data_IF_736261502973
#
_entry.id   IF_736261502973
#
_cell.length_a   1.000
_cell.length_b   1.000
_cell.length_c   1.000
_cell.angle_alpha   90.00
_cell.angle_beta   90.00
_cell.angle_gamma   90.00
#
_symmetry.space_group_name_H-M   'P 1'
#
loop_
_entity.id
_entity.type
_entity.pdbx_description
1 polymer ?
#
# COMPACT_ATOMS: atom_id res chain seq x y z
N UNK A 1 7.64 42.82 -12.33
CA UNK A 1 8.16 41.78 -11.23
C UNK A 1 7.68 40.77 -11.52
N UNK A 2 8.78 39.91 -11.31
CA UNK A 2 9.05 38.18 -11.38
C UNK A 2 8.34 37.99 -9.78
N UNK A 3 8.13 36.30 -9.80
CA UNK A 3 7.24 36.11 -9.33
C UNK A 3 8.53 35.31 -8.37
N UNK A 4 8.27 35.36 -6.86
CA UNK A 4 9.55 34.72 -6.35
C UNK A 4 9.38 32.78 -6.42
N UNK A 5 10.79 32.20 -6.05
CA UNK A 5 11.30 31.10 -5.96
C UNK A 5 10.47 30.17 -5.35
N UNK A 6 9.54 29.19 -5.48
CA UNK A 6 9.12 28.31 -5.15
C UNK A 6 10.18 27.33 -3.66
N UNK A 7 10.10 27.45 -2.32
CA UNK A 7 10.95 27.03 -1.61
C UNK A 7 11.30 25.65 -2.05
N UNK A 8 12.22 25.15 -2.18
CA UNK A 8 12.60 24.07 -1.99
C UNK A 8 12.64 23.01 -0.51
N UNK A 9 11.27 21.62 -0.37
CA UNK A 9 11.42 21.58 0.80
C UNK A 9 12.50 20.38 1.05
N UNK A 10 13.01 20.82 2.13
CA UNK A 10 14.35 19.52 2.04
C UNK A 10 13.99 18.19 2.50
N UNK A 11 14.83 17.30 2.49
CA UNK A 11 14.42 16.35 3.68
C UNK A 11 13.97 16.15 4.90
N UNK A 12 14.83 17.13 5.28
CA UNK A 12 14.62 17.34 6.73
C UNK A 12 12.99 17.93 7.06
N UNK A 13 12.06 18.34 6.37
CA UNK A 13 10.99 18.94 6.42
C UNK A 13 10.08 17.81 6.52
N UNK A 14 10.50 16.80 5.73
CA UNK A 14 9.35 15.37 5.94
C UNK A 14 9.77 14.82 7.30
N UNK A 15 10.52 14.53 7.85
CA UNK A 15 10.23 14.28 9.26
C UNK A 15 9.83 15.09 10.50
N UNK A 16 9.96 16.33 10.31
CA UNK A 16 9.13 17.20 10.90
C UNK A 16 7.30 17.48 10.49
N UNK A 17 6.89 16.59 9.73
CA UNK A 17 5.93 16.71 9.05
C UNK A 17 4.97 15.49 9.46
N UNK A 18 5.98 14.24 9.16
CA UNK A 18 5.53 12.90 9.25
C UNK A 18 6.09 12.01 10.95
N UNK A 19 6.53 12.93 11.42
CA UNK A 19 7.16 12.28 12.91
C UNK A 19 8.24 12.02 12.55
N UNK A 20 8.95 11.31 13.82
CA UNK A 20 10.42 11.36 13.90
C UNK A 20 10.95 9.92 13.47
N UNK A 21 12.03 10.06 13.26
CA UNK A 21 12.75 8.75 12.71
C UNK A 21 12.28 8.00 13.61
N UNK A 22 12.65 6.48 13.21
CA UNK A 22 12.23 5.45 14.19
C UNK A 22 14.05 5.23 14.90
N UNK A 23 13.76 5.03 16.37
CA UNK A 23 15.05 5.02 17.04
C UNK A 23 16.09 4.33 16.37
N UNK A 24 17.46 4.95 16.53
CA UNK A 24 18.58 4.24 16.35
C UNK A 24 18.61 3.47 17.54
N UNK A 25 18.61 2.21 16.90
CA UNK A 25 19.51 1.15 17.54
C UNK A 25 20.87 1.02 18.09
N UNK A 26 20.90 1.39 19.77
CA UNK A 26 22.65 1.38 19.94
C UNK A 26 23.09 0.17 19.75
N UNK A 27 24.47 -0.20 19.18
CA UNK A 27 24.88 -1.33 19.26
C UNK A 27 25.75 -0.89 20.75
N UNK A 28 25.32 -2.18 21.49
CA UNK A 28 26.01 -2.81 22.76
C UNK A 28 27.37 -3.51 22.55
N UNK A 29 28.31 -3.14 23.25
CA UNK A 29 29.85 -3.51 22.99
C UNK A 29 30.20 -4.82 23.63
N UNK A 30 30.62 -6.01 22.73
CA UNK A 30 31.06 -7.38 22.70
C UNK A 30 32.22 -7.62 23.84
N UNK A 31 31.00 -8.36 24.30
CA UNK A 31 31.88 -8.92 25.80
C UNK A 31 33.10 -9.93 25.19
N UNK A 32 34.35 -10.01 25.66
CA UNK A 32 35.19 -11.09 25.26
C UNK A 32 34.96 -12.34 25.63
N UNK A 33 34.92 -12.98 25.36
CA UNK A 33 34.56 -14.53 25.37
C UNK A 33 36.15 -15.28 25.44
N UNK A 34 36.74 -15.90 26.69
CA UNK A 34 37.70 -16.24 26.67
C UNK A 34 37.97 -17.94 26.21
N UNK A 35 39.33 -17.97 25.37
CA UNK A 35 39.29 -19.68 24.51
C UNK A 35 39.76 -20.34 25.69
N UNK A 36 38.75 -21.53 25.54
CA UNK A 36 39.01 -23.09 26.23
C UNK A 36 39.10 -23.60 25.15
N UNK A 37 40.45 -24.08 25.12
CA UNK A 37 41.28 -25.17 23.92
C UNK A 37 40.49 -26.65 24.13
N UNK A 38 39.83 -27.42 23.22
CA UNK A 38 39.32 -28.97 23.65
C UNK A 38 39.94 -29.53 22.15
N UNK A 39 40.67 -30.53 22.62
CA UNK A 39 41.14 -31.18 21.26
C UNK A 39 40.22 -31.97 20.28
N UNK A 40 40.67 -32.10 19.22
CA UNK A 40 40.50 -33.01 18.28
C UNK A 40 39.14 -34.09 18.47
N UNK A 41 38.43 -34.41 17.39
CA UNK A 41 37.81 -35.33 17.11
C UNK A 41 36.81 -35.38 15.83
N UNK A 42 37.75 -36.04 14.95
CA UNK A 42 37.23 -35.83 13.33
C UNK A 42 35.76 -36.44 13.14
N UNK A 43 34.92 -35.84 13.18
CA UNK A 43 33.25 -36.20 12.97
C UNK A 43 33.37 -35.12 11.34
N UNK A 44 33.09 -35.76 10.34
CA UNK A 44 32.67 -35.76 8.87
C UNK A 44 31.04 -34.89 9.35
N UNK A 45 31.23 -33.41 9.40
CA UNK A 45 29.58 -32.74 9.49
C UNK A 45 29.65 -32.49 7.98
N UNK A 46 28.63 -33.03 7.50
CA UNK A 46 27.97 -32.43 6.39
C UNK A 46 27.48 -31.69 6.64
N UNK A 47 28.23 -29.95 6.16
CA UNK A 47 27.58 -29.01 6.59
C UNK A 47 26.53 -28.76 5.42
N UNK A 48 24.71 -28.32 6.21
CA UNK A 48 23.75 -27.81 5.34
C UNK A 48 23.79 -26.59 5.03
N UNK A 49 24.14 -27.15 3.37
CA UNK A 49 24.38 -25.23 2.97
C UNK A 49 22.92 -24.81 3.15
N UNK A 50 22.50 -23.98 4.27
CA UNK A 50 21.84 -23.10 3.90
C UNK A 50 21.89 -21.94 2.87
N UNK A 51 20.76 -22.58 1.71
CA UNK A 51 20.25 -21.52 1.22
C UNK A 51 20.27 -20.36 1.56
N UNK A 52 20.83 -19.47 1.44
CA UNK A 52 20.15 -17.68 1.70
C UNK A 52 19.09 -17.13 1.29
N UNK A 53 18.26 -17.93 1.47
CA UNK A 53 17.19 -17.18 0.93
C UNK A 53 17.19 -15.54 0.81
N UNK A 54 17.66 -15.03 -0.24
CA UNK A 54 17.37 -13.60 -0.62
C UNK A 54 16.38 -12.88 0.13
N UNK A 55 16.45 -12.49 1.62
CA UNK A 55 15.44 -11.87 2.49
C UNK A 55 14.66 -10.81 1.82
N UNK A 56 13.40 -10.84 0.80
CA UNK A 56 12.96 -9.78 0.29
C UNK A 56 11.81 -9.30 0.91
N UNK A 57 11.19 -8.13 0.92
CA UNK A 57 10.37 -7.20 2.05
C UNK A 57 9.39 -6.61 1.21
N UNK A 58 7.97 -7.57 1.65
CA UNK A 58 7.03 -6.87 0.58
C UNK A 58 6.19 -6.04 1.03
N UNK A 59 5.54 -4.43 0.74
CA UNK A 59 5.43 -4.10 1.37
C UNK A 59 4.21 -3.25 0.25
N UNK A 60 2.91 -3.45 1.25
CA UNK A 60 1.53 -2.77 -0.18
C UNK A 60 0.78 -1.34 0.60
N UNK A 61 0.90 -0.37 -0.61
CA UNK A 61 0.63 0.63 -0.36
C UNK A 61 -0.71 1.39 -1.29
N UNK A 62 -1.29 2.16 -0.51
CA UNK A 62 -2.99 2.70 -0.95
C UNK A 62 -3.17 4.45 -0.88
N UNK A 63 -3.81 5.12 -1.73
CA UNK A 63 -4.21 6.39 -1.29
C UNK A 63 -5.83 6.34 -1.34
N UNK A 64 -6.59 6.72 0.09
CA UNK A 64 -7.77 7.28 -0.57
C UNK A 64 -8.40 8.45 -0.86
N UNK A 65 -8.83 8.84 -1.16
CA UNK A 65 -9.49 10.15 -0.83
C UNK A 65 -11.10 10.11 -1.43
N UNK A 66 -11.83 11.16 -0.08
CA UNK A 66 -13.15 11.39 -0.35
C UNK A 66 -13.20 12.75 -0.78
N UNK A 67 -14.46 12.58 -1.35
CA UNK A 67 -14.76 14.33 -2.50
C UNK A 67 -13.85 14.56 -2.96
N UNK A 68 -12.45 13.91 -3.79
CA UNK A 68 -11.85 13.76 -5.08
C UNK A 68 -11.89 15.13 -5.85
N UNK A 69 -11.62 15.85 -6.01
CA UNK A 69 -11.31 16.79 -6.84
C UNK A 69 -12.51 18.19 -6.53
N UNK A 70 -13.12 18.08 -5.29
CA UNK A 70 -13.69 19.22 -4.76
C UNK A 70 -12.99 20.01 -3.45
N UNK A 71 -13.42 21.25 -3.54
CA UNK A 71 -12.66 21.83 -1.99
C UNK A 71 -12.42 21.10 -0.61
N UNK A 72 -13.38 20.66 -0.46
CA UNK A 72 -13.51 19.84 1.16
C UNK A 72 -12.96 18.74 0.48
N UNK A 73 -12.11 18.24 -0.30
CA UNK A 73 -11.05 16.84 -0.43
C UNK A 73 -10.60 16.36 0.73
N UNK A 74 -10.09 15.02 1.18
CA UNK A 74 -9.88 14.53 1.89
C UNK A 74 -8.93 13.88 1.77
N UNK A 75 -7.58 13.30 1.41
CA UNK A 75 -6.47 12.66 1.25
C UNK A 75 -6.12 11.63 2.48
N UNK A 76 -5.40 10.36 2.05
CA UNK A 76 -5.30 9.78 3.53
C UNK A 76 -4.17 8.55 2.74
N UNK A 77 -2.76 8.18 3.23
CA UNK A 77 -2.34 6.99 2.87
C UNK A 77 -2.03 6.12 3.89
N UNK A 78 -2.32 4.89 3.33
CA UNK A 78 -1.81 3.43 3.77
C UNK A 78 -0.73 2.80 3.38
N UNK A 79 -0.14 2.31 4.44
CA UNK A 79 1.02 1.86 3.92
C UNK A 79 1.32 0.29 5.12
N UNK A 80 1.02 -0.96 4.58
CA UNK A 80 0.94 -2.12 5.07
C UNK A 80 2.37 -3.08 5.26
N UNK A 81 3.17 -3.65 6.05
CA UNK A 81 4.17 -4.51 5.91
C UNK A 81 3.73 -5.87 6.37
N UNK A 82 2.60 -6.00 7.44
CA UNK A 82 2.07 -7.24 8.15
C UNK A 82 1.24 -7.06 9.39
N UNK A 83 0.73 -7.79 9.34
CA UNK A 83 -0.22 -7.98 10.43
C UNK A 83 0.51 -7.39 12.00
N UNK A 84 0.44 -6.04 12.93
CA UNK A 84 0.55 -5.58 13.78
C UNK A 84 2.16 -5.18 13.83
N UNK A 85 2.68 -5.09 12.52
CA UNK A 85 4.05 -4.42 12.12
C UNK A 85 3.92 -2.51 12.54
N UNK A 86 5.31 -2.54 13.27
CA UNK A 86 4.89 -1.06 13.65
C UNK A 86 5.54 -0.04 12.59
N UNK A 87 5.81 -0.75 11.41
CA UNK A 87 5.99 0.51 10.53
C UNK A 87 4.55 0.10 9.72
N UNK A 88 3.56 0.22 9.91
CA UNK A 88 2.07 0.44 9.57
C UNK A 88 1.94 1.73 9.51
N UNK A 89 1.33 2.28 8.07
CA UNK A 89 0.58 3.71 8.48
C UNK A 89 -0.26 3.88 7.90
N UNK A 90 -0.72 4.99 8.87
CA UNK A 90 -2.41 5.49 8.46
C UNK A 90 -2.35 7.02 8.86
N UNK A 91 -1.93 7.88 7.60
CA UNK A 91 -1.75 9.25 8.07
C UNK A 91 -2.67 10.47 6.82
N UNK A 92 -2.78 11.17 7.16
CA UNK A 92 -3.54 12.39 6.09
C UNK A 92 -2.83 12.81 5.19
N UNK A 93 -3.09 13.01 4.27
CA UNK A 93 -2.01 13.67 3.19
C UNK A 93 -1.87 14.86 3.76
N UNK A 94 -0.77 15.63 3.04
CA UNK A 94 -0.20 17.15 3.67
C UNK A 94 -0.27 18.06 2.85
N UNK A 95 -0.80 18.89 2.18
CA UNK A 95 -1.09 19.82 0.67
C UNK A 95 -1.98 19.39 0.05
N UNK A 96 -1.74 19.21 -1.34
CA UNK A 96 -2.90 18.84 -2.19
C UNK A 96 -3.76 17.57 -1.72
N UNK A 97 -5.16 17.79 -1.69
CA UNK A 97 -5.93 16.23 -1.35
C UNK A 97 -6.44 15.77 -2.69
N UNK A 98 -5.89 14.63 -3.20
CA UNK A 98 -6.00 13.59 -4.21
C UNK A 98 -5.92 12.48 -4.23
N UNK A 99 -6.90 11.33 -4.69
CA UNK A 99 -6.56 10.48 -4.55
C UNK A 99 -5.18 9.94 -5.27
N UNK A 100 -4.85 10.52 -6.42
CA UNK A 100 -2.98 10.56 -7.28
C UNK A 100 -2.34 10.90 -6.06
N UNK A 101 -2.10 12.19 -5.00
CA UNK A 101 -1.54 12.65 -4.22
C UNK A 101 -1.11 11.62 -3.22
N UNK A 102 -2.25 10.62 -2.71
CA UNK A 102 -2.59 9.92 -1.91
C UNK A 102 -1.66 8.55 -1.85
N UNK A 103 -1.66 8.12 -3.27
CA UNK A 103 -1.17 6.77 -3.91
C UNK A 103 0.69 7.38 -4.17
N UNK A 104 0.77 8.76 -4.63
CA UNK A 104 2.40 8.85 -4.70
C UNK A 104 2.74 9.15 -3.41
N UNK A 105 2.13 9.24 -2.19
CA UNK A 105 2.58 10.14 -0.99
C UNK A 105 2.87 8.54 0.17
N UNK A 106 1.70 7.35 -0.66
CA UNK A 106 2.37 6.45 -0.06
C UNK A 106 3.21 5.66 0.04
N UNK A 107 3.66 5.70 -1.54
CA UNK A 107 5.19 4.86 -2.13
C UNK A 107 6.17 6.12 -1.48
N UNK A 108 6.68 6.70 -1.43
CA UNK A 108 7.31 8.02 -1.24
C UNK A 108 7.71 7.50 0.85
N UNK A 109 5.96 6.96 1.48
CA UNK A 109 6.72 6.99 2.68
C UNK A 109 7.35 5.46 2.79
N UNK A 110 6.59 4.27 2.25
CA UNK A 110 7.01 3.56 2.09
C UNK A 110 9.00 3.43 1.90
N UNK A 111 8.92 3.59 0.55
CA UNK A 111 10.53 4.45 0.53
C UNK A 111 11.75 4.55 1.40
N UNK A 112 10.92 5.76 1.80
CA UNK A 112 11.22 6.58 3.25
C UNK A 112 11.52 5.43 4.26
N UNK A 113 10.88 4.87 4.45
CA UNK A 113 10.99 3.78 6.14
C UNK A 113 11.67 2.88 5.52
N UNK A 114 11.44 2.46 4.59
CA UNK A 114 12.78 1.09 3.99
C UNK A 114 14.31 1.64 3.32
N UNK A 115 14.59 2.72 4.07
CA UNK A 115 15.70 3.32 3.01
C UNK A 115 16.98 2.75 3.35
N UNK A 116 16.78 2.00 5.05
CA UNK A 116 17.97 1.20 5.13
C UNK A 116 18.43 0.18 4.35
N UNK A 117 17.33 -0.39 4.24
CA UNK A 117 17.31 -1.69 3.65
C UNK A 117 17.59 -1.67 2.17
N UNK A 118 16.96 -0.44 1.85
CA UNK A 118 17.11 -0.16 0.19
C UNK A 118 18.82 0.04 -0.35
N UNK A 119 19.30 0.45 1.22
CA UNK A 119 20.93 1.01 0.99
C UNK A 119 21.49 -0.41 0.98
N UNK A 120 21.19 -1.37 2.05
CA UNK A 120 22.05 -2.58 1.80
C UNK A 120 21.78 -3.31 1.44
N UNK A 121 21.06 -3.44 -0.02
CA UNK A 121 21.21 -4.17 -1.18
C UNK A 121 19.47 -4.92 -0.92
N UNK A 122 18.47 -5.19 -0.17
CA UNK A 122 17.69 -5.88 0.71
C UNK A 122 16.59 -5.84 -0.90
N UNK A 123 16.44 -6.74 -0.96
CA UNK A 123 15.01 -6.35 -2.43
C UNK A 123 14.01 -6.32 -1.75
N UNK A 124 13.69 -5.21 -2.54
CA UNK A 124 11.40 -4.91 -1.59
C UNK A 124 11.11 -4.43 -3.03
N UNK A 125 9.49 -5.07 -2.84
CA UNK A 125 8.76 -5.27 -3.53
C UNK A 125 7.39 -4.34 -3.14
N UNK A 126 6.83 -3.26 -3.73
CA UNK A 126 6.08 -2.31 -3.68
C UNK A 126 4.88 -2.35 -4.22
N UNK A 127 3.86 -3.14 -3.57
CA UNK A 127 2.71 -3.76 -4.27
C UNK A 127 1.67 -2.63 -4.01
N UNK A 128 1.03 -2.22 -5.10
CA UNK A 128 -0.32 -0.96 -5.33
C UNK A 128 -1.27 -1.47 -5.97
N UNK A 129 -2.46 -1.01 -6.56
CA UNK A 129 -3.44 -1.05 -7.27
C UNK A 129 -3.31 0.01 -8.11
N UNK A 130 -2.71 1.23 -8.52
CA UNK A 130 -2.49 2.36 -8.67
C UNK A 130 -1.48 2.40 -9.72
N UNK A 131 -2.22 2.06 -11.08
CA UNK A 131 -0.99 1.95 -12.28
C UNK A 131 -0.48 3.58 -12.60
N UNK A 132 -1.04 4.75 -12.02
CA UNK A 132 -0.64 5.39 -12.41
C UNK A 132 0.55 6.05 -10.94
N UNK A 133 0.56 5.37 -9.87
CA UNK A 133 1.93 6.01 -9.32
C UNK A 133 2.84 5.08 -10.12
N UNK A 134 2.39 3.74 -10.34
CA UNK A 134 3.62 2.85 -10.62
C UNK A 134 4.28 3.40 -12.06
N UNK A 135 3.37 4.15 -12.92
CA UNK A 135 4.04 4.79 -13.97
C UNK A 135 4.45 5.94 -13.96
N UNK A 136 4.86 6.71 -12.46
CA UNK A 136 5.28 8.04 -12.18
C UNK A 136 6.62 7.09 -11.58
N UNK A 137 6.27 6.26 -10.55
CA UNK A 137 7.83 5.68 -10.37
C UNK A 137 8.96 5.30 -11.06
N UNK A 138 8.03 4.43 -12.57
CA UNK A 138 8.75 3.95 -13.28
C UNK A 138 8.80 4.53 -14.87
N UNK A 139 7.82 4.08 -15.48
CA UNK A 139 8.16 4.93 -17.34
C UNK A 139 7.94 6.14 -17.72
N UNK A 140 6.83 6.55 -16.76
CA UNK A 140 6.83 8.31 -16.76
C UNK A 140 7.69 9.08 -16.14
N UNK A 141 7.99 8.21 -14.61
CA UNK A 141 8.78 9.73 -14.22
C UNK A 141 10.43 9.95 -14.77
N UNK A 142 10.88 8.70 -15.02
CA UNK A 142 11.70 8.52 -16.10
C UNK A 142 11.92 8.93 -17.06
N UNK A 143 10.82 9.21 -17.64
CA UNK A 143 10.49 10.26 -19.13
C UNK A 143 11.03 11.73 -18.97
N UNK A 144 10.04 12.04 -17.77
CA UNK A 144 10.19 13.38 -17.10
C UNK A 144 11.79 14.11 -16.44
N UNK A 145 11.96 12.69 -15.95
CA UNK A 145 13.16 12.96 -15.61
C UNK A 145 14.78 13.63 -16.50
N UNK A 146 14.76 12.46 -17.75
CA UNK A 146 14.88 12.57 -18.59
C UNK A 146 15.34 13.80 -19.62
N UNK A 147 14.09 14.33 -19.55
CA UNK A 147 14.00 15.72 -20.32
C UNK A 147 14.16 16.83 -19.10
N UNK A 148 14.66 16.69 -18.00
CA UNK A 148 14.94 17.82 -17.00
C UNK A 148 14.06 18.41 -16.03
N UNK A 149 12.29 17.61 -15.90
CA UNK A 149 11.58 17.77 -15.52
C UNK A 149 10.54 19.17 -15.73
N UNK A 150 10.90 19.94 -17.14
CA UNK A 150 10.87 20.95 -17.79
C UNK A 150 9.34 21.38 -18.01
N UNK A 151 8.31 20.01 -17.59
CA UNK A 151 7.37 20.27 -18.61
C UNK A 151 6.23 20.23 -16.92
N UNK A 152 5.41 21.07 -16.73
CA UNK A 152 4.56 21.42 -15.84
C UNK A 152 3.49 20.46 -15.75
N UNK A 153 3.36 19.26 -14.91
CA UNK A 153 2.82 18.09 -15.07
C UNK A 153 2.16 18.05 -13.19
N UNK A 154 0.89 17.42 -13.46
CA UNK A 154 0.78 17.53 -11.66
C UNK A 154 1.07 16.35 -10.75
N UNK A 155 1.50 16.45 -9.89
CA UNK A 155 2.27 15.83 -8.68
C UNK A 155 4.13 15.96 -8.87
N UNK A 156 4.58 16.94 -9.92
CA UNK A 156 5.85 16.76 -10.62
C UNK A 156 7.02 16.38 -8.47
N UNK A 157 6.72 17.25 -8.06
CA UNK A 157 7.63 17.26 -6.66
C UNK A 157 7.67 15.87 -6.15
N UNK A 158 6.67 15.29 -6.09
CA UNK A 158 6.24 13.62 -5.52
C UNK A 158 7.45 12.89 -6.36
N UNK A 159 6.93 13.08 -7.67
CA UNK A 159 7.09 12.44 -8.77
C UNK A 159 9.14 12.53 -8.21
N UNK A 160 9.35 13.82 -8.35
CA UNK A 160 11.17 14.05 -7.99
C UNK A 160 11.53 13.16 -7.42
N UNK A 161 10.72 13.42 -6.03
CA UNK A 161 11.16 12.75 -4.92
C UNK A 161 11.21 11.20 -4.50
N UNK A 162 10.13 10.21 -4.81
CA UNK A 162 10.20 9.18 -5.24
C UNK A 162 10.97 8.73 -6.21
N UNK A 163 11.59 9.27 -7.17
CA UNK A 163 12.59 8.61 -8.53
C UNK A 163 14.15 8.99 -7.62
N UNK A 164 13.88 10.01 -6.55
CA UNK A 164 15.15 10.25 -5.80
C UNK A 164 15.68 8.82 -4.93
N UNK A 165 14.23 8.44 -4.36
CA UNK A 165 14.42 7.23 -3.27
C UNK A 165 14.73 5.87 -3.96
N UNK A 166 14.38 5.72 -5.15
CA UNK A 166 14.76 4.44 -5.40
C UNK A 166 15.91 4.16 -6.24
N UNK A 167 15.91 2.58 -6.47
CA UNK A 167 17.71 2.06 -6.47
C UNK A 167 17.48 1.23 -7.07
N UNK A 168 18.26 0.22 -7.87
CA UNK A 168 17.68 -1.06 -8.50
C UNK A 168 17.18 -2.12 -7.99
N UNK A 169 17.18 -2.24 -6.94
CA UNK A 169 16.89 -3.66 -5.98
C UNK A 169 15.14 -3.10 -5.26
N UNK A 170 14.93 -2.33 -6.09
CA UNK A 170 13.18 -1.79 -5.64
C UNK A 170 12.47 -2.39 -6.97
N UNK A 171 11.27 -2.62 -6.65
CA UNK A 171 10.68 -3.00 -7.71
C UNK A 171 9.07 -2.80 -7.56
N UNK A 172 8.11 -2.92 -8.49
CA UNK A 172 6.57 -2.21 -8.39
C UNK A 172 5.77 -3.53 -8.88
N UNK A 173 4.57 -4.06 -8.22
CA UNK A 173 4.29 -5.27 -8.72
C UNK A 173 2.78 -4.27 -8.30
N UNK A 174 1.45 -4.62 -9.24
CA UNK A 174 0.30 -4.43 -9.76
C UNK A 174 -0.67 -5.12 -8.92
N UNK A 175 -1.44 -4.85 -8.10
CA UNK A 175 -2.81 -5.71 -7.58
C UNK A 175 -3.69 -5.41 -8.23
N UNK A 176 -4.66 -6.03 -8.25
CA UNK A 176 -5.83 -5.72 -8.71
C UNK A 176 -6.56 -5.38 -7.48
N UNK A 177 -7.44 -4.04 -7.39
CA UNK A 177 -8.09 -3.64 -6.35
C UNK A 177 -9.58 -4.39 -6.49
N UNK A 178 -10.33 -4.81 -4.91
CA UNK A 178 -11.38 -5.30 -4.14
C UNK A 178 -11.16 -6.63 -5.33
N UNK A 179 -10.42 -7.82 -5.14
CA UNK A 179 -11.41 -8.56 -6.14
C UNK A 179 -11.79 -9.85 -5.24
N UNK A 180 -11.84 -9.49 -3.97
CA UNK A 180 -12.43 -10.60 -2.89
C UNK A 180 -11.88 -11.94 -2.68
N UNK A 181 -10.15 -11.98 -3.48
CA UNK A 181 -9.82 -12.88 -3.08
C UNK A 181 -9.20 -13.32 -1.84
N UNK A 182 -8.61 -14.29 -1.56
CA UNK A 182 -7.87 -14.77 -0.22
C UNK A 182 -6.60 -15.09 0.18
N UNK A 183 -5.84 -14.43 -1.09
CA UNK A 183 -4.41 -14.51 -1.54
C UNK A 183 -3.13 -13.39 -0.84
N UNK A 184 -2.94 -13.74 -0.35
CA UNK A 184 -1.73 -12.86 0.36
C UNK A 184 -1.89 -11.07 -0.34
N UNK A 185 -1.62 -11.18 -1.74
CA UNK A 185 -1.70 -10.20 -2.63
C UNK A 185 -2.69 -8.85 -1.62
N UNK A 186 -3.75 -9.70 -2.17
CA UNK A 186 -5.09 -9.12 -2.08
C UNK A 186 -5.43 -8.52 -0.93
N UNK A 187 -5.40 -9.44 -0.04
CA UNK A 187 -5.30 -9.13 1.77
C UNK A 187 -4.39 -8.15 2.08
N UNK A 188 -2.79 -7.92 1.66
CA UNK A 188 -1.96 -6.56 1.87
C UNK A 188 -2.73 -5.28 1.24
N UNK A 189 -3.13 -5.25 -0.17
CA UNK A 189 -3.87 -4.10 -0.20
C UNK A 189 -5.02 -3.78 0.26
N UNK A 190 -6.07 -4.51 0.70
CA UNK A 190 -7.10 -4.92 1.07
C UNK A 190 -6.84 -4.13 2.67
N UNK A 191 -5.86 -4.40 3.28
CA UNK A 191 -4.55 -3.84 4.67
C UNK A 191 -4.57 -2.65 4.05
N UNK A 192 -4.08 -1.92 3.24
CA UNK A 192 -3.22 -0.17 3.00
C UNK A 192 -4.31 0.13 2.65
N UNK A 193 -5.95 -0.37 1.87
CA UNK A 193 -7.00 0.64 1.51
C UNK A 193 -7.71 0.89 3.20
N UNK A 194 -7.39 -0.16 3.98
CA UNK A 194 -8.22 0.32 5.31
C UNK A 194 -7.28 1.12 6.03
N UNK A 195 -5.91 1.35 5.71
CA UNK A 195 -5.10 2.03 6.64
C UNK A 195 -5.72 4.00 5.63
N UNK A 196 -5.59 4.03 4.51
CA UNK A 196 -5.69 5.19 3.75
C UNK A 196 -7.18 5.45 4.26
N UNK A 197 -8.38 4.74 4.19
CA UNK A 197 -9.51 5.20 4.62
C UNK A 197 -9.37 5.59 5.93
N UNK A 198 -9.07 5.02 6.73
CA UNK A 198 -8.63 5.79 8.44
C UNK A 198 -8.55 6.83 8.31
N UNK A 199 -7.70 6.75 7.78
CA UNK A 199 -6.62 8.37 7.89
C UNK A 199 -7.29 9.50 7.45
N UNK A 200 -8.67 9.35 7.35
CA UNK A 200 -9.54 10.31 6.58
C UNK A 200 -10.84 10.28 7.59
N UNK A 201 -10.99 9.13 8.06
CA UNK A 201 -11.95 9.08 8.85
C UNK A 201 -13.11 8.42 8.64
N UNK A 202 -12.66 7.64 7.01
CA UNK A 202 -14.00 6.87 6.69
C UNK A 202 -13.47 5.00 7.69
N UNK A 203 -14.23 4.72 8.59
CA UNK A 203 -14.36 3.84 8.83
C UNK A 203 -13.96 2.58 7.72
N UNK A 204 -13.87 1.59 7.57
CA UNK A 204 -13.42 0.80 6.72
C UNK A 204 -15.16 0.14 6.89
N UNK A 205 -15.62 0.13 5.78
CA UNK A 205 -16.94 -0.12 5.49
C UNK A 205 -16.97 -1.82 6.19
N UNK A 206 -17.16 -2.25 7.43
CA UNK A 206 -17.06 -3.63 7.76
C UNK A 206 -17.89 -4.08 6.19
N UNK A 207 -17.07 -5.00 5.75
CA UNK A 207 -17.13 -6.20 4.34
C UNK A 207 -18.82 -6.76 4.81
N UNK A 208 -19.86 -5.94 4.61
CA UNK A 208 -21.07 -6.42 4.79
C UNK A 208 -21.01 -7.72 4.30
N UNK A 209 -21.35 -9.13 4.52
CA UNK A 209 -21.60 -9.95 3.97
C UNK A 209 -22.35 -10.04 2.44
N UNK A 210 -22.02 -10.57 1.60
CA UNK A 210 -23.24 -10.30 0.60
C UNK A 210 -23.99 -11.18 0.15
N UNK A 211 -24.67 -11.42 0.64
CA UNK A 211 -25.87 -12.70 0.06
C UNK A 211 -26.00 -12.38 -1.09
N UNK A 212 -25.60 -13.55 -2.18
CA UNK A 212 -26.79 -13.36 -3.46
C UNK A 212 -27.36 -14.14 -3.80
N UNK A 213 -28.25 -14.19 -4.26
CA UNK A 213 -29.60 -14.21 -3.95
C UNK A 213 -29.69 -15.30 -5.54
N UNK A 214 -30.68 -16.24 -5.63
CA UNK A 214 -30.90 -17.13 -7.00
C UNK A 214 -31.91 -16.78 -7.76
N UNK A 215 -31.66 -15.63 -8.12
CA UNK A 215 -32.73 -14.78 -8.76
C UNK A 215 -32.89 -14.89 -10.41
N UNK A 216 -34.05 -15.68 -11.07
CA UNK A 216 -33.62 -15.86 -12.67
C UNK A 216 -34.25 -14.39 -13.26
N UNK A 217 -33.62 -14.26 -14.45
CA UNK A 217 -34.01 -13.24 -15.58
C UNK A 217 -35.35 -12.63 -15.82
N UNK A 218 -36.22 -13.68 -15.46
CA UNK A 218 -37.58 -12.98 -15.33
C UNK A 218 -37.87 -12.41 -14.03
N UNK A 219 -37.59 -12.92 -12.91
CA UNK A 219 -37.75 -12.40 -11.88
C UNK A 219 -36.81 -10.95 -11.25
N UNK A 220 -36.07 -10.28 -11.90
CA UNK A 220 -35.01 -9.59 -11.90
C UNK A 220 -35.37 -8.23 -11.15
N UNK A 221 -36.92 -7.97 -11.86
CA UNK A 221 -37.39 -6.56 -10.87
C UNK A 221 -37.93 -6.65 -10.17
N UNK A 222 -38.58 -7.91 -9.55
CA UNK A 222 -38.70 -8.21 -8.51
C UNK A 222 -38.44 -8.01 -7.45
N UNK A 223 -36.72 -8.40 -7.60
CA UNK A 223 -35.46 -8.40 -6.90
C UNK A 223 -34.96 -6.74 -6.46
N UNK A 224 -35.26 -6.33 -7.49
CA UNK A 224 -34.77 -5.11 -7.48
C UNK A 224 -35.92 -3.87 -6.29
N UNK A 225 -37.00 -4.56 -6.96
CA UNK A 225 -38.23 -3.82 -6.15
C UNK A 225 -38.03 -3.70 -4.31
N UNK A 226 -37.64 -5.62 -4.29
CA UNK A 226 -37.42 -5.68 -3.16
C UNK A 226 -35.86 -4.98 -2.36
N UNK A 227 -35.43 -4.44 -2.74
CA UNK A 227 -34.06 -3.83 -2.43
C UNK A 227 -32.72 -4.31 -2.58
N UNK A 228 -33.17 -5.46 -3.35
CA UNK A 228 -31.51 -6.10 -3.70
C UNK A 228 -31.10 -5.10 -4.85
N UNK A 229 -29.35 -5.46 -4.28
CA UNK A 229 -28.39 -4.98 -6.11
C UNK A 229 -27.88 -6.03 -6.55
N UNK A 230 -27.36 -5.29 -7.62
CA UNK A 230 -26.79 -5.78 -8.60
C UNK A 230 -25.38 -5.90 -8.32
N UNK A 231 -24.73 -7.03 -8.05
CA UNK A 231 -23.37 -6.82 -8.45
C UNK A 231 -22.53 -7.80 -9.77
N UNK A 232 -22.20 -6.57 -10.11
CA UNK A 232 -21.61 -6.58 -11.85
C UNK A 232 -20.12 -7.71 -11.70
N UNK A 233 -19.43 -7.62 -10.60
CA UNK A 233 -18.85 -8.76 -10.86
C UNK A 233 -18.83 -9.75 -10.58
N UNK A 234 -19.41 -10.42 -9.59
CA UNK A 234 -20.18 -11.69 -9.43
C UNK A 234 -21.57 -12.15 -10.27
N UNK A 235 -21.89 -10.95 -10.79
CA UNK A 235 -23.12 -11.40 -11.86
C UNK A 235 -24.35 -11.75 -10.61
N UNK A 236 -24.55 -11.49 -9.82
CA UNK A 236 -25.93 -11.83 -9.09
C UNK A 236 -26.40 -10.77 -8.48
N UNK A 237 -27.63 -11.08 -7.97
CA UNK A 237 -28.54 -10.19 -7.34
C UNK A 237 -28.05 -10.35 -5.80
N UNK A 238 -27.77 -9.62 -4.81
CA UNK A 238 -27.49 -9.74 -3.39
C UNK A 238 -27.78 -8.67 -2.67
N UNK A 239 -28.14 -8.87 -1.14
CA UNK A 239 -28.76 -8.15 -0.32
C UNK A 239 -27.45 -8.56 0.81
N UNK A 240 -27.36 -7.28 2.12
CA UNK A 240 -26.69 -7.51 3.16
C UNK A 240 -27.32 -8.01 4.33
N UNK A 241 -27.86 -8.57 3.83
CA UNK A 241 -28.48 -9.02 5.41
C UNK A 241 -28.68 -10.35 5.29
N UNK A 242 -28.46 -11.21 6.00
CA UNK A 242 -29.08 -12.62 5.49
C UNK A 242 -31.02 -13.00 5.89
N UNK A 243 -31.36 -11.98 6.68
CA UNK A 243 -32.66 -12.16 7.14
C UNK A 243 -33.50 -11.06 6.59
N UNK A 244 -33.26 -10.62 5.39
CA UNK A 244 -33.43 -9.43 4.19
C UNK A 244 -34.88 -10.09 3.76
N UNK A 245 -36.11 -9.81 3.46
CA UNK A 245 -36.95 -10.57 3.15
C UNK A 245 -36.92 -10.93 1.46
N UNK A 246 -36.25 -10.46 0.52
CA UNK A 246 -35.73 -11.33 -0.58
C UNK A 246 -35.12 -12.20 -0.41
N UNK A 247 -34.06 -12.24 0.74
CA UNK A 247 -33.91 -14.04 0.98
C UNK A 247 -34.47 -14.65 1.18
N UNK A 248 -35.50 -14.71 1.82
CA UNK A 248 -36.81 -15.60 1.68
C UNK A 248 -37.72 -16.09 0.23
N UNK A 249 -37.43 -15.11 -0.12
CA UNK A 249 -38.06 -15.49 -1.82
C UNK A 249 -37.24 -16.18 -2.52
N UNK A 250 -36.09 -15.72 -2.79
CA UNK A 250 -34.92 -15.96 -3.80
C UNK A 250 -33.94 -17.00 -3.31
N UNK A 251 -33.73 -17.26 -2.30
CA UNK A 251 -32.60 -18.62 -1.33
C UNK A 251 -31.26 -17.51 -1.77
N UNK A 252 -30.33 -18.19 -1.07
CA UNK A 252 -28.99 -17.74 -0.99
C UNK A 252 -28.37 -18.51 -2.58
N UNK A 253 -27.68 -17.90 -3.09
CA UNK A 253 -26.50 -18.63 -4.01
C UNK A 253 -25.37 -19.71 -2.64
N UNK A 254 -25.39 -20.47 -3.43
CA UNK A 254 -24.36 -21.46 -2.51
C UNK A 254 -23.07 -21.11 -3.48
#
# INVERSE_FOLDING_TARGET
MAPPPAKSTKITDFWNIYGSAPPEQKHEPKKEIKTITISTVKTQTHTPQIQKMSAHIDVYTDGSCIHNGKPNAKAGIGVYFGENDPRNVSKRVIGKQSNNTGELTAIITALTILKSEIQTNTKVVIHTDSEYAIKCMTTYGRKLEKKGFLEPVPNIELIKQGLSLLRPNVSFHHVFAHTGKQDAHSLGNERADALASQAIGVEPAAKQAKFCLRVSYQAREKAKEMGAKWDKKRKCWYVFDENHPAVKVFGILQ
#
